data_IF_763422384488
#
_entry.id   IF_763422384488
#
_cell.length_a   1.000
_cell.length_b   1.000
_cell.length_c   1.000
_cell.angle_alpha   90.00
_cell.angle_beta   90.00
_cell.angle_gamma   90.00
#
_symmetry.space_group_name_H-M   'P 1'
#
loop_
_entity.id
_entity.type
_entity.pdbx_description
1 polymer ?
#
# COMPACT_ATOMS: atom_id res chain seq x y z
N UNK A 1 57.41 26.01 -27.40
CA UNK A 1 56.07 26.47 -27.12
C UNK A 1 54.93 25.40 -27.43
N UNK A 2 54.20 25.31 -26.87
CA UNK A 2 53.28 25.60 -25.70
C UNK A 2 53.10 24.41 -24.86
N UNK A 3 53.11 23.70 -23.49
CA UNK A 3 52.68 24.15 -22.73
C UNK A 3 51.37 23.12 -22.41
N UNK A 4 50.98 22.52 -21.70
CA UNK A 4 49.99 21.87 -20.52
C UNK A 4 49.18 22.80 -19.93
N UNK A 5 48.06 22.10 -19.31
CA UNK A 5 46.81 21.90 -19.41
C UNK A 5 45.88 22.76 -18.54
N UNK A 6 44.57 22.78 -18.83
CA UNK A 6 44.19 23.05 -17.27
C UNK A 6 42.35 23.03 -17.57
N UNK A 7 41.52 22.76 -16.71
CA UNK A 7 39.79 22.98 -15.95
C UNK A 7 39.06 22.90 -17.24
N UNK A 8 38.12 22.49 -16.99
CA UNK A 8 36.59 22.46 -16.47
C UNK A 8 36.68 23.47 -15.68
N UNK A 9 35.87 24.31 -15.63
CA UNK A 9 35.20 25.44 -15.24
C UNK A 9 34.05 26.39 -16.07
N UNK A 10 32.92 26.42 -16.44
CA UNK A 10 31.92 26.15 -15.13
C UNK A 10 30.88 26.65 -15.97
N UNK A 11 29.67 25.72 -15.58
CA UNK A 11 28.88 26.26 -14.68
C UNK A 11 27.39 25.39 -13.64
N UNK A 12 27.72 25.51 -12.43
CA UNK A 12 27.04 24.97 -11.58
C UNK A 12 25.92 26.85 -11.39
N UNK A 13 24.54 26.65 -11.37
CA UNK A 13 23.70 27.67 -10.55
C UNK A 13 23.47 27.61 -9.16
N UNK A 14 24.30 28.44 -8.83
CA UNK A 14 23.86 28.46 -7.32
C UNK A 14 22.63 28.51 -6.63
N UNK A 15 22.18 27.15 -5.90
CA UNK A 15 21.22 27.29 -4.82
C UNK A 15 21.18 27.72 -3.86
N UNK A 16 21.47 28.93 -3.30
CA UNK A 16 21.28 29.60 -1.79
C UNK A 16 20.59 28.46 -0.22
N UNK A 17 22.11 28.60 -0.29
CA UNK A 17 22.08 28.20 1.07
C UNK A 17 21.02 28.85 2.61
N UNK A 18 20.28 28.17 2.63
CA UNK A 18 19.34 28.54 3.99
C UNK A 18 18.71 27.80 4.82
N UNK A 19 19.68 27.43 5.81
CA UNK A 19 19.23 27.46 7.10
C UNK A 19 18.43 26.30 7.92
N UNK A 20 19.28 25.01 8.02
CA UNK A 20 19.10 24.21 9.47
C UNK A 20 18.84 24.83 10.59
N UNK A 21 17.80 24.51 11.20
CA UNK A 21 17.29 25.12 12.42
C UNK A 21 17.46 23.88 13.18
N UNK A 22 18.78 24.41 13.89
CA UNK A 22 19.39 23.28 15.01
C UNK A 22 18.57 23.65 16.23
N UNK A 23 17.54 22.85 16.39
CA UNK A 23 17.10 22.80 18.16
C UNK A 23 18.65 22.56 19.41
N UNK A 24 19.09 23.78 19.60
CA UNK A 24 19.60 23.35 20.81
C UNK A 24 19.07 23.35 22.16
N UNK A 25 19.31 22.16 22.65
CA UNK A 25 18.35 21.54 24.24
C UNK A 25 19.31 22.58 24.90
N UNK A 26 18.98 23.72 25.60
CA UNK A 26 19.47 24.22 26.82
C UNK A 26 19.50 23.06 28.38
N UNK A 27 20.82 22.70 28.54
CA UNK A 27 21.08 21.68 29.44
C UNK A 27 21.10 22.82 31.04
N UNK A 28 19.71 22.65 31.57
CA UNK A 28 19.72 23.96 32.80
C UNK A 28 20.53 23.52 33.75
N UNK A 29 22.23 23.49 34.27
CA UNK A 29 22.33 22.91 35.14
C UNK A 29 21.25 23.46 36.47
N UNK A 30 21.07 22.59 37.51
CA UNK A 30 20.73 22.81 38.62
C UNK A 30 21.55 22.23 39.55
N UNK A 31 22.02 23.74 40.05
CA UNK A 31 23.00 23.24 41.57
C UNK A 31 22.16 22.59 42.81
N UNK A 32 23.33 21.53 43.70
CA UNK A 32 22.99 20.84 44.74
C UNK A 32 22.48 21.48 45.87
N UNK A 33 21.34 21.11 46.15
CA UNK A 33 21.17 21.04 48.00
C UNK A 33 20.84 20.07 48.13
N UNK A 34 21.80 19.47 49.09
CA UNK A 34 21.55 18.55 49.97
C UNK A 34 20.86 18.83 51.80
N UNK A 35 19.64 17.77 51.91
CA UNK A 35 19.80 17.94 53.19
C UNK A 35 18.87 16.67 53.25
N UNK A 36 19.03 15.93 54.90
CA UNK A 36 18.86 15.24 56.05
C UNK A 36 17.62 15.10 56.40
N UNK A 37 16.55 13.93 56.02
CA UNK A 37 15.16 14.04 56.91
C UNK A 37 14.21 12.98 56.51
N UNK A 38 14.36 12.29 57.42
CA UNK A 38 13.08 11.65 57.96
C UNK A 38 11.47 10.60 56.95
N UNK A 39 11.61 9.61 57.38
CA UNK A 39 10.45 8.71 56.80
C UNK A 39 9.05 9.72 56.86
N UNK A 40 8.51 8.93 55.58
CA UNK A 40 6.53 9.53 55.12
C UNK A 40 6.35 8.66 54.39
N UNK A 41 5.54 7.61 54.96
CA UNK A 41 4.60 6.91 53.78
C UNK A 41 3.89 8.21 53.30
N UNK A 42 3.69 8.52 51.98
CA UNK A 42 2.81 8.98 51.19
C UNK A 42 2.49 7.75 49.74
N UNK A 43 1.06 6.98 50.03
CA UNK A 43 0.68 6.58 48.70
C UNK A 43 -0.35 7.75 48.41
N UNK A 44 0.22 8.07 47.21
CA UNK A 44 -0.68 8.97 46.01
C UNK A 44 0.36 8.91 44.78
N UNK A 45 0.31 7.59 43.65
CA UNK A 45 0.47 8.04 42.23
C UNK A 45 -0.37 7.32 41.40
N UNK A 46 -1.44 7.50 41.55
CA UNK A 46 -2.42 7.36 40.06
C UNK A 46 -1.84 8.12 38.84
N UNK A 47 -0.69 7.45 38.69
CA UNK A 47 0.25 7.62 37.40
C UNK A 47 -1.00 7.97 35.89
N UNK A 48 -1.82 8.27 35.76
CA UNK A 48 -1.90 8.38 33.91
C UNK A 48 -1.22 9.64 33.56
N UNK A 49 -1.27 8.92 32.20
CA UNK A 49 -0.89 9.34 31.17
C UNK A 49 0.74 9.58 30.42
N UNK A 50 1.39 9.25 29.96
CA UNK A 50 1.21 8.79 28.01
C UNK A 50 2.14 7.82 28.28
N UNK A 51 1.66 6.87 27.19
CA UNK A 51 2.31 5.94 26.40
C UNK A 51 2.74 7.03 25.23
N UNK A 52 4.10 6.97 25.36
CA UNK A 52 4.83 7.74 23.75
C UNK A 52 4.21 6.61 22.78
N UNK A 53 3.83 7.52 21.85
CA UNK A 53 3.44 7.03 20.46
C UNK A 53 4.99 7.08 19.61
N UNK A 54 5.93 6.68 20.46
CA UNK A 54 6.81 5.97 19.51
C UNK A 54 6.30 4.61 19.06
N UNK A 55 5.91 4.15 17.95
CA UNK A 55 6.66 4.30 16.86
C UNK A 55 5.94 4.51 15.42
N UNK A 56 5.62 5.60 15.26
CA UNK A 56 5.44 6.57 13.94
C UNK A 56 6.26 6.05 12.65
N UNK A 57 7.41 5.10 13.23
CA UNK A 57 8.35 5.05 11.94
C UNK A 57 8.38 3.75 12.02
N UNK A 58 7.20 2.61 11.73
CA UNK A 58 7.03 1.86 10.82
C UNK A 58 6.05 1.29 10.06
N UNK A 59 5.20 2.61 10.07
CA UNK A 59 4.00 3.34 9.38
C UNK A 59 4.74 3.26 7.72
N UNK A 60 5.09 2.95 6.91
CA UNK A 60 4.35 2.55 5.83
C UNK A 60 3.32 2.05 5.58
N UNK A 61 2.46 3.03 6.23
CA UNK A 61 0.55 2.64 6.07
C UNK A 61 0.87 3.18 4.30
N UNK A 62 0.42 1.94 3.71
CA UNK A 62 0.18 1.84 2.34
C UNK A 62 -1.32 2.36 2.38
N UNK A 63 -1.62 3.68 2.49
CA UNK A 63 -3.08 4.29 2.41
C UNK A 63 -3.49 3.71 1.63
N UNK A 64 -4.57 2.83 1.63
CA UNK A 64 -5.39 1.89 0.82
C UNK A 64 -6.28 3.36 0.11
N UNK A 65 -6.30 3.57 -1.16
CA UNK A 65 -6.96 4.92 -2.32
C UNK A 65 -8.17 4.60 -1.93
N UNK A 66 -8.38 3.05 -1.84
CA UNK A 66 -9.64 2.94 -2.42
C UNK A 66 -10.69 2.24 -1.25
N UNK A 67 -11.73 1.47 -1.27
CA UNK A 67 -12.23 1.25 -0.92
C UNK A 67 -11.83 -0.02 -0.14
N UNK A 68 -11.69 -0.38 1.22
CA UNK A 68 -10.45 -1.58 1.44
C UNK A 68 -11.63 -3.22 1.41
N UNK A 69 -12.54 -2.86 1.59
CA UNK A 69 -13.36 -3.84 1.21
C UNK A 69 -13.61 -4.40 -0.22
N UNK A 70 -13.27 -3.14 -1.13
CA UNK A 70 -13.56 -3.86 -2.37
C UNK A 70 -12.11 -4.53 -2.62
N UNK A 71 -11.14 -3.76 -2.14
CA UNK A 71 -9.47 -4.53 -2.52
C UNK A 71 -9.43 -5.78 -2.04
N UNK A 72 -9.68 -5.91 -0.85
CA UNK A 72 -9.30 -7.14 -0.33
C UNK A 72 -10.62 -8.45 -0.99
N UNK A 73 -11.82 -7.94 -1.67
CA UNK A 73 -12.56 -9.13 -2.44
C UNK A 73 -12.07 -9.33 -3.12
N UNK A 74 -11.59 -8.55 -4.01
CA UNK A 74 -10.72 -8.47 -5.40
C UNK A 74 -9.80 -9.32 -5.59
N UNK A 75 -8.61 -8.71 -4.20
CA UNK A 75 -7.75 -9.97 -4.20
C UNK A 75 -7.84 -11.19 -3.90
N UNK A 76 -8.71 -11.54 -2.99
CA UNK A 76 -9.28 -13.10 -2.36
C UNK A 76 -9.90 -13.20 -3.91
N UNK A 77 -10.56 -12.98 -4.45
CA UNK A 77 -11.45 -13.60 -5.97
C UNK A 77 -10.46 -13.76 -7.08
N UNK A 78 -8.97 -12.74 -7.36
CA UNK A 78 -8.17 -12.92 -8.31
C UNK A 78 -6.93 -14.08 -8.01
N UNK A 79 -6.81 -14.63 -6.42
CA UNK A 79 -6.00 -15.42 -5.45
C UNK A 79 -5.46 -16.55 -6.49
N UNK A 80 -6.36 -17.24 -7.26
CA UNK A 80 -5.79 -18.20 -7.94
C UNK A 80 -5.14 -17.91 -8.84
N UNK A 81 -4.16 -17.20 -9.55
CA UNK A 81 -3.31 -16.68 -10.29
C UNK A 81 -2.32 -15.73 -9.27
N UNK A 82 -0.83 -15.91 -9.66
CA UNK A 82 0.05 -15.12 -9.17
C UNK A 82 -0.49 -13.47 -9.88
N UNK A 83 0.07 -12.40 -9.18
CA UNK A 83 0.12 -11.06 -9.01
C UNK A 83 0.73 -10.57 -10.21
N UNK A 84 1.22 -9.90 -11.00
CA UNK A 84 2.09 -9.03 -12.04
C UNK A 84 1.56 -7.51 -11.27
N UNK A 85 1.10 -7.19 -11.01
CA UNK A 85 0.81 -5.57 -10.22
C UNK A 85 -0.51 -5.75 -9.40
N UNK A 86 0.13 -4.90 -7.75
CA UNK A 86 -1.14 -5.16 -7.03
C UNK A 86 -0.97 -3.36 -6.02
N UNK A 87 -1.23 -2.40 -6.84
CA UNK A 87 -1.52 -0.90 -6.22
C UNK A 87 -2.82 -0.52 -5.38
N UNK A 88 -2.65 -0.35 -4.32
CA UNK A 88 -4.06 -0.42 -3.13
C UNK A 88 -3.90 0.97 -3.43
N UNK A 89 -3.17 1.88 -4.09
CA UNK A 89 -3.59 3.50 -4.36
C UNK A 89 -4.42 3.84 -5.10
N UNK A 90 -4.12 3.08 -5.78
CA UNK A 90 -4.71 3.54 -7.92
C UNK A 90 -5.39 2.14 -8.05
N UNK A 91 -5.77 1.87 -7.10
CA UNK A 91 -7.08 0.50 -7.02
C UNK A 91 -7.15 -0.41 -8.16
N UNK A 92 -5.64 -0.76 -8.93
CA UNK A 92 -5.74 -1.30 -9.73
C UNK A 92 -5.06 -2.79 -9.43
N UNK A 93 -5.38 -3.99 -9.74
CA UNK A 93 -4.82 -5.27 -9.62
C UNK A 93 -4.55 -6.10 -10.81
N UNK A 94 -3.35 -6.75 -11.61
CA UNK A 94 -3.13 -7.40 -12.73
C UNK A 94 -2.59 -8.73 -12.41
N UNK A 95 -2.94 -9.83 -12.54
CA UNK A 95 -2.58 -10.81 -12.49
C UNK A 95 -1.89 -11.07 -13.56
N UNK A 96 -0.64 -12.31 -13.52
CA UNK A 96 0.05 -12.77 -14.77
C UNK A 96 -0.80 -13.84 -15.28
N UNK A 97 -0.31 -14.06 -16.26
CA UNK A 97 -0.97 -15.41 -17.01
C UNK A 97 -0.92 -16.85 -16.12
N UNK A 98 -2.60 -17.19 -16.00
CA UNK A 98 -2.56 -18.25 -15.36
C UNK A 98 -3.33 -19.33 -16.43
N UNK A 99 -2.63 -20.55 -16.11
CA UNK A 99 -3.46 -22.03 -17.16
C UNK A 99 -3.77 -22.84 -16.18
N UNK A 100 -5.28 -23.10 -16.44
CA UNK A 100 -5.83 -24.25 -15.23
C UNK A 100 -5.38 -25.56 -15.95
N UNK A 101 -5.12 -26.54 -14.83
CA UNK A 101 -4.14 -27.71 -14.88
C UNK A 101 -5.13 -28.95 -15.54
N UNK A 102 -6.34 -28.66 -15.36
CA UNK A 102 -7.62 -29.15 -16.07
C UNK A 102 -8.07 -28.56 -17.36
N UNK A 103 -7.00 -27.39 -17.54
CA UNK A 103 -6.83 -26.97 -19.48
C UNK A 103 -6.26 -26.60 -19.54
N UNK A 104 -4.78 -26.91 -20.12
CA UNK A 104 -3.51 -26.24 -20.21
C UNK A 104 -3.67 -25.57 -20.69
N UNK A 105 -4.08 -25.97 -21.91
CA UNK A 105 -4.15 -25.40 -23.63
C UNK A 105 -5.10 -23.75 -23.47
N UNK A 106 -5.63 -23.29 -22.22
CA UNK A 106 -5.58 -21.97 -22.27
C UNK A 106 -5.38 -21.44 -20.86
N UNK A 107 -5.04 -19.82 -20.86
CA UNK A 107 -4.52 -19.05 -20.12
C UNK A 107 -5.25 -17.85 -19.83
N UNK A 108 -5.53 -17.49 -19.01
CA UNK A 108 -5.83 -15.99 -18.70
C UNK A 108 -5.42 -15.42 -17.82
N UNK A 109 -5.58 -13.86 -18.07
CA UNK A 109 -4.82 -12.56 -17.35
C UNK A 109 -5.97 -12.19 -16.95
N UNK A 110 -6.15 -11.30 -15.72
CA UNK A 110 -7.53 -10.39 -15.09
C UNK A 110 -6.74 -9.59 -14.61
N UNK A 111 -7.56 -8.43 -14.97
CA UNK A 111 -7.20 -7.06 -14.48
C UNK A 111 -8.08 -6.17 -13.94
N UNK A 112 -8.41 -6.30 -12.65
CA UNK A 112 -9.19 -5.10 -11.41
C UNK A 112 -8.93 -4.16 -11.19
N UNK A 113 -10.02 -3.14 -11.53
CA UNK A 113 -9.69 -1.58 -11.47
C UNK A 113 -10.51 -1.20 -10.56
N UNK A 114 -10.90 -0.62 -9.48
CA UNK A 114 -11.25 0.06 -8.42
C UNK A 114 -11.36 1.18 -8.66
N UNK A 115 -12.79 1.84 -8.92
CA UNK A 115 -13.07 3.35 -9.89
C UNK A 115 -13.50 3.79 -8.60
N UNK A 116 -14.25 3.66 -7.10
CA UNK A 116 -14.81 4.10 -6.47
C UNK A 116 -14.31 3.72 -4.96
N UNK A 117 -14.60 4.65 -3.81
CA UNK A 117 -15.11 3.88 -2.78
C UNK A 117 -16.13 3.00 -2.25
N UNK A 118 -17.06 4.09 -2.89
CA UNK A 118 -18.28 3.32 -2.60
C UNK A 118 -18.52 2.02 -2.97
N UNK A 119 -19.41 1.15 -1.97
CA UNK A 119 -19.60 -0.26 -2.69
C UNK A 119 -20.82 0.15 -3.51
N UNK A 120 -20.85 0.40 -4.32
CA UNK A 120 -21.91 0.75 -5.51
C UNK A 120 -21.70 -0.50 -7.05
N UNK A 121 -22.36 -1.36 -7.96
CA UNK A 121 -22.39 -1.63 -8.99
C UNK A 121 -21.43 -1.16 -10.22
N UNK A 122 -21.00 0.33 -10.11
CA UNK A 122 -20.22 0.93 -11.04
C UNK A 122 -18.90 1.02 -10.37
N UNK A 123 -18.52 0.86 -8.91
CA UNK A 123 -17.61 1.12 -8.12
C UNK A 123 -16.54 0.68 -8.88
N UNK A 124 -16.14 -0.87 -9.75
CA UNK A 124 -15.50 -1.99 -10.03
C UNK A 124 -15.92 -2.19 -11.32
N UNK A 125 -14.55 -2.30 -11.69
CA UNK A 125 -14.28 -2.62 -13.83
C UNK A 125 -13.38 -3.99 -13.87
N UNK A 126 -13.69 -5.51 -13.92
CA UNK A 126 -13.26 -6.15 -14.28
C UNK A 126 -13.01 -6.50 -16.09
N UNK A 127 -11.56 -6.63 -16.37
CA UNK A 127 -11.13 -6.99 -17.76
C UNK A 127 -10.41 -8.29 -17.60
N UNK A 128 -10.52 -9.07 -18.59
CA UNK A 128 -9.86 -10.52 -18.88
C UNK A 128 -9.23 -10.13 -20.37
N UNK A 129 -8.28 -10.86 -20.62
CA UNK A 129 -7.70 -11.20 -21.61
C UNK A 129 -7.81 -13.20 -21.44
N UNK A 130 -7.80 -13.90 -22.71
CA UNK A 130 -7.51 -15.60 -22.96
C UNK A 130 -6.85 -15.53 -23.77
N UNK A 131 -5.93 -16.37 -24.05
CA UNK A 131 -5.09 -17.27 -25.33
C UNK A 131 -5.14 -18.61 -24.97
N UNK A 132 -5.31 -19.23 -26.47
CA UNK A 132 -5.52 -20.77 -26.79
C UNK A 132 -3.87 -20.84 -27.26
N UNK A 133 -3.90 -22.30 -27.04
CA UNK A 133 -2.50 -22.69 -27.64
C UNK A 133 -3.05 -23.65 -28.42
N UNK A 134 -2.27 -22.71 -30.10
CA UNK A 134 -3.24 -23.84 -31.39
C UNK A 134 -1.52 -24.00 -32.09
N UNK A 135 -1.15 -25.28 -32.00
CA UNK A 135 -0.22 -25.72 -32.12
C UNK A 135 1.19 -25.37 -31.96
N UNK A 136 1.28 -25.03 -30.62
CA UNK A 136 2.35 -24.35 -29.68
C UNK A 136 2.06 -22.82 -29.72
N UNK A 137 1.53 -22.36 -30.62
CA UNK A 137 1.22 -20.82 -30.67
C UNK A 137 0.59 -20.14 -29.81
N UNK A 138 0.15 -19.47 -28.88
CA UNK A 138 -0.55 -18.63 -28.20
C UNK A 138 -1.49 -17.37 -28.98
N UNK A 139 -2.50 -17.77 -29.40
CA UNK A 139 -3.56 -16.99 -30.52
C UNK A 139 -4.68 -16.45 -29.15
N UNK A 140 -4.88 -15.24 -29.61
CA UNK A 140 -6.26 -14.57 -28.75
C UNK A 140 -7.54 -15.96 -28.28
N UNK A 141 -8.41 -15.34 -27.84
CA UNK A 141 -9.34 -15.83 -27.63
C UNK A 141 -10.34 -15.00 -27.20
N UNK A 142 -11.56 -14.37 -27.30
CA UNK A 142 -12.78 -14.16 -27.24
C UNK A 142 -13.10 -14.23 -25.82
N UNK A 143 -13.20 -13.33 -24.24
CA UNK A 143 -13.80 -13.52 -23.31
C UNK A 143 -15.23 -13.68 -23.23
N UNK A 144 -16.16 -14.76 -22.92
CA UNK A 144 -17.32 -14.62 -22.58
C UNK A 144 -17.82 -13.67 -21.66
N UNK A 145 -18.70 -12.74 -21.95
CA UNK A 145 -19.16 -11.29 -20.80
C UNK A 145 -19.62 -11.90 -20.05
N UNK A 146 -20.37 -13.13 -19.30
CA UNK A 146 -21.00 -13.39 -18.83
C UNK A 146 -19.60 -14.22 -17.84
N UNK A 147 -18.68 -13.95 -17.91
CA UNK A 147 -17.93 -14.85 -16.95
C UNK A 147 -16.94 -13.86 -16.20
N UNK A 148 -16.62 -11.92 -17.22
CA UNK A 148 -16.42 -11.16 -16.51
C UNK A 148 -17.19 -10.35 -15.63
N UNK A 149 -18.74 -10.41 -15.83
CA UNK A 149 -19.82 -9.89 -15.09
C UNK A 149 -20.04 -10.89 -13.62
N UNK A 150 -19.54 -12.47 -13.77
CA UNK A 150 -19.69 -13.26 -12.98
C UNK A 150 -18.53 -12.94 -12.12
N UNK A 151 -17.60 -12.39 -12.16
CA UNK A 151 -16.19 -11.84 -11.48
C UNK A 151 -16.66 -11.03 -10.76
N UNK A 152 -16.87 -9.70 -11.13
CA UNK A 152 -17.28 -8.54 -11.32
C UNK A 152 -18.75 -8.90 -9.53
N UNK A 153 -19.73 -9.40 -9.81
CA UNK A 153 -20.40 -9.92 -9.17
C UNK A 153 -20.48 -10.70 -7.76
N UNK A 154 -19.24 -11.55 -7.87
CA UNK A 154 -18.40 -12.03 -6.83
C UNK A 154 -17.95 -11.19 -6.14
N UNK A 155 -17.08 -10.55 -6.61
CA UNK A 155 -16.29 -9.30 -5.91
C UNK A 155 -17.17 -8.27 -4.85
N UNK A 156 -17.93 -7.76 -5.54
CA UNK A 156 -19.12 -7.22 -5.02
C UNK A 156 -19.93 -7.75 -3.95
N UNK A 157 -20.21 -8.93 -4.16
CA UNK A 157 -21.14 -9.83 -3.18
C UNK A 157 -20.15 -9.69 -2.03
N UNK A 158 -19.11 -10.75 -2.16
CA UNK A 158 -17.80 -10.62 -0.40
C UNK A 158 -17.26 -9.28 -0.28
N UNK A 159 -17.65 -8.09 -0.89
CA UNK A 159 -17.17 -6.85 -0.24
C UNK A 159 -18.39 -6.57 0.91
N UNK A 160 -19.37 -6.69 0.43
CA UNK A 160 -20.73 -6.31 0.89
C UNK A 160 -20.39 -7.28 2.23
N UNK A 161 -20.57 -7.89 2.15
CA UNK A 161 -20.23 -9.25 3.32
C UNK A 161 -19.17 -9.14 4.09
N UNK A 162 -17.93 -9.13 3.06
CA UNK A 162 -17.14 -8.28 4.49
C UNK A 162 -17.56 -6.78 5.21
N UNK A 163 -18.10 -5.96 4.71
CA UNK A 163 -18.42 -4.96 5.16
C UNK A 163 -19.46 -4.99 6.91
N UNK A 164 -20.51 -6.41 5.87
CA UNK A 164 -21.39 -6.47 7.16
C UNK A 164 -20.81 -7.38 8.31
N UNK A 165 -19.85 -7.84 8.26
CA UNK A 165 -18.69 -8.70 9.28
C UNK A 165 -18.14 -7.19 10.30
N UNK A 166 -17.61 -6.60 9.39
CA UNK A 166 -17.20 -5.68 10.07
C UNK A 166 -18.16 -4.79 11.42
N UNK A 167 -19.28 -4.91 10.91
CA UNK A 167 -20.41 -3.86 11.43
C UNK A 167 -20.89 -4.99 12.81
N UNK A 168 -20.67 -6.27 12.61
CA UNK A 168 -21.33 -7.19 13.70
C UNK A 168 -20.28 -7.52 14.74
N UNK A 169 -18.81 -6.70 14.69
CA UNK A 169 -17.66 -7.28 15.30
C UNK A 169 -17.21 -6.19 16.57
#
# INVERSE_FOLDING_TARGET
MTASPLNDDEDEPAVTRAQSATFRPAIRRFSAAALLGVAGLALAACGGGDRPRTELAAAQINTIGVNAYLWRAALETVSFAPLLQADSAGGVIVTDWYANPANPNERVKVTVTILDQDLRADALRVAASRQVNEAGNWVEAPVQAATVQKLEDIILTKARDLRRQALQS
#
